data_IF_280023742379
#
_entry.id   IF_280023742379
#
_cell.length_a   1.000
_cell.length_b   1.000
_cell.length_c   1.000
_cell.angle_alpha   90.00
_cell.angle_beta   90.00
_cell.angle_gamma   90.00
#
_symmetry.space_group_name_H-M   'P 1'
#
loop_
_entity.id
_entity.type
_entity.pdbx_description
1 polymer ?
#
# COMPACT_ATOMS: atom_id res chain seq x y z
N UNK A 1 -1.95 20.24 1.42
CA UNK A 1 -3.26 19.82 2.79
C UNK A 1 -2.80 20.89 3.55
N UNK A 2 -1.68 21.13 4.58
CA UNK A 2 -1.54 22.19 5.86
C UNK A 2 -2.29 23.59 5.26
N UNK A 3 -1.45 24.62 4.02
CA UNK A 3 -2.00 25.46 3.47
C UNK A 3 -3.47 25.80 3.52
N UNK A 4 -3.92 24.75 2.87
CA UNK A 4 -5.78 24.51 2.59
C UNK A 4 -6.40 24.59 3.72
N UNK A 5 -5.74 23.77 4.95
CA UNK A 5 -6.10 23.69 6.56
C UNK A 5 -6.38 24.93 7.02
N UNK A 6 -5.01 25.85 6.62
CA UNK A 6 -4.54 27.33 7.58
C UNK A 6 -5.72 28.45 7.08
N UNK A 7 -6.37 28.40 5.64
CA UNK A 7 -6.87 28.96 4.93
C UNK A 7 -8.43 29.06 5.19
N UNK A 8 -8.52 27.42 5.46
CA UNK A 8 -9.85 27.06 5.95
C UNK A 8 -10.38 27.60 7.37
N UNK A 9 -9.67 27.66 7.93
CA UNK A 9 -9.31 27.76 9.65
C UNK A 9 -8.31 28.49 10.37
N UNK A 10 -8.53 29.93 9.58
CA UNK A 10 -7.57 31.22 10.21
C UNK A 10 -7.12 31.37 11.91
N UNK A 11 -8.25 30.81 12.57
CA UNK A 11 -7.51 30.74 14.09
C UNK A 11 -7.09 29.29 14.22
N UNK A 12 -7.04 28.24 13.61
CA UNK A 12 -5.93 27.47 13.80
C UNK A 12 -4.72 27.08 13.24
N UNK A 13 -3.37 26.99 13.34
CA UNK A 13 -2.17 27.11 12.53
C UNK A 13 -1.90 25.45 12.62
N UNK A 14 -1.89 24.72 11.56
CA UNK A 14 -1.65 23.04 10.71
C UNK A 14 0.25 23.96 9.97
N UNK A 15 1.15 22.93 10.98
CA UNK A 15 2.13 22.89 10.34
C UNK A 15 2.29 21.31 10.25
N UNK A 16 3.03 21.14 9.13
CA UNK A 16 3.28 19.64 8.64
C UNK A 16 4.56 19.22 9.09
N UNK A 17 4.90 18.46 9.16
CA UNK A 17 6.62 17.53 8.93
C UNK A 17 6.43 16.33 8.21
N UNK A 18 7.19 16.48 7.16
CA UNK A 18 7.51 15.09 6.38
C UNK A 18 8.92 13.75 7.12
N UNK A 19 8.32 13.02 7.54
CA UNK A 19 9.28 12.29 8.11
C UNK A 19 9.33 10.79 8.15
N UNK A 20 10.48 10.19 7.26
CA UNK A 20 10.44 8.56 7.55
C UNK A 20 9.51 7.86 8.05
N UNK A 21 8.82 6.98 8.20
CA UNK A 21 8.17 5.67 8.88
C UNK A 21 8.65 5.03 9.76
N UNK A 22 10.01 4.61 10.02
CA UNK A 22 10.59 3.88 11.52
C UNK A 22 10.81 5.54 12.26
N UNK A 23 11.56 6.42 11.49
CA UNK A 23 12.05 7.73 12.32
C UNK A 23 10.98 8.65 12.91
N UNK A 24 9.86 8.45 12.10
CA UNK A 24 8.58 9.13 12.55
C UNK A 24 7.80 8.63 14.07
N UNK A 25 7.86 6.92 14.03
CA UNK A 25 7.31 6.21 15.28
C UNK A 25 8.10 6.43 16.37
N UNK A 26 9.51 6.57 15.71
CA UNK A 26 10.75 6.38 17.02
C UNK A 26 10.74 7.90 17.89
N UNK A 27 10.78 8.60 17.12
CA UNK A 27 10.56 10.11 17.54
C UNK A 27 9.35 10.48 18.38
N UNK A 28 7.67 9.58 17.78
CA UNK A 28 6.75 10.04 18.61
C UNK A 28 7.18 9.48 19.48
N UNK A 29 7.29 8.15 19.69
CA UNK A 29 7.87 7.15 21.23
C UNK A 29 8.80 7.99 22.28
N UNK A 30 9.82 8.51 21.82
CA UNK A 30 10.19 9.31 22.52
C UNK A 30 10.00 10.15 23.06
N UNK A 31 9.29 11.22 22.49
CA UNK A 31 8.59 12.34 22.60
C UNK A 31 7.24 11.90 23.57
N UNK A 32 6.41 11.08 23.54
CA UNK A 32 5.70 10.60 24.50
C UNK A 32 6.39 9.94 25.59
N UNK A 33 7.11 9.17 25.75
CA UNK A 33 7.83 8.46 27.20
C UNK A 33 8.55 10.06 28.32
N UNK A 34 8.96 10.71 27.01
CA UNK A 34 9.86 12.05 27.98
C UNK A 34 8.78 12.96 28.49
N UNK A 35 6.83 12.71 28.10
CA UNK A 35 5.94 13.57 28.69
C UNK A 35 6.08 15.00 27.56
N UNK A 36 6.46 14.79 26.49
CA UNK A 36 6.29 15.80 25.17
C UNK A 36 5.78 15.33 24.37
N UNK A 37 4.40 16.02 24.42
CA UNK A 37 3.01 15.71 23.21
C UNK A 37 3.85 17.03 21.94
N UNK A 38 4.78 16.74 21.10
CA UNK A 38 4.96 17.60 19.91
C UNK A 38 3.96 17.33 18.91
N UNK A 39 3.87 16.06 18.66
CA UNK A 39 2.67 16.49 17.32
C UNK A 39 1.18 16.16 17.79
N UNK A 40 0.38 16.63 17.07
CA UNK A 40 -0.81 16.51 17.98
C UNK A 40 -1.77 15.23 17.04
N UNK A 41 -1.11 15.20 15.75
CA UNK A 41 -1.73 14.46 14.02
C UNK A 41 -0.67 13.65 13.83
N UNK A 42 -0.86 11.96 13.46
CA UNK A 42 0.37 11.43 12.86
C UNK A 42 -0.29 10.87 11.30
N UNK A 43 -0.09 10.94 10.54
CA UNK A 43 -0.56 10.22 9.22
C UNK A 43 0.73 9.10 9.19
N UNK A 44 -0.09 7.68 8.63
CA UNK A 44 1.19 6.57 8.76
C UNK A 44 0.44 5.61 8.10
N UNK A 45 0.67 4.81 7.57
CA UNK A 45 0.40 3.74 6.44
C UNK A 45 0.93 2.81 7.90
N UNK A 46 0.14 1.85 8.24
CA UNK A 46 0.34 0.98 9.07
C UNK A 46 0.53 -0.21 8.24
N UNK A 47 1.90 -0.93 7.74
CA UNK A 47 2.11 -1.40 6.98
C UNK A 47 2.39 -3.41 7.59
N UNK A 48 2.70 -3.07 8.66
CA UNK A 48 2.65 -4.65 9.52
C UNK A 48 1.88 -4.63 10.76
N UNK A 49 0.76 -3.81 11.03
CA UNK A 49 0.02 -4.21 11.90
C UNK A 49 0.10 -3.69 13.58
N UNK A 50 1.60 -2.87 13.40
CA UNK A 50 2.49 -2.76 14.73
C UNK A 50 1.53 -1.40 15.05
N UNK A 51 0.71 -0.75 14.58
CA UNK A 51 0.38 0.85 15.02
C UNK A 51 -0.45 0.22 16.05
N UNK A 52 -1.28 -0.66 15.38
CA UNK A 52 -3.07 -1.09 16.60
C UNK A 52 -2.08 -1.93 17.50
N UNK A 53 -1.45 -2.59 17.14
CA UNK A 53 -1.36 -4.30 18.42
C UNK A 53 0.01 -3.27 19.26
N UNK A 54 0.57 -2.10 19.05
CA UNK A 54 1.50 -1.58 19.52
C UNK A 54 0.99 0.10 20.47
N UNK A 55 1.13 0.50 19.20
CA UNK A 55 0.85 2.18 19.66
C UNK A 55 -0.63 2.56 20.43
N UNK A 56 -1.36 1.94 19.73
CA UNK A 56 -3.09 2.36 20.26
C UNK A 56 -2.81 1.03 21.46
N UNK A 57 -2.17 0.29 21.92
CA UNK A 57 -2.94 -0.62 22.88
C UNK A 57 -2.09 0.20 23.87
N UNK A 58 -0.98 0.56 23.77
CA UNK A 58 0.02 0.87 24.63
C UNK A 58 -0.30 2.48 24.99
N UNK A 59 -1.73 3.03 24.38
CA UNK A 59 -2.28 4.11 24.07
C UNK A 59 -1.36 5.19 24.37
N UNK A 60 -0.67 5.61 23.26
CA UNK A 60 0.61 6.33 22.80
C UNK A 60 -0.26 7.63 21.20
N UNK A 61 -1.17 5.98 20.99
CA UNK A 61 -2.32 6.80 19.72
C UNK A 61 -3.67 6.81 20.43
N UNK A 62 -4.64 7.45 19.82
CA UNK A 62 -5.80 7.51 19.59
C UNK A 62 -7.04 7.01 18.72
N UNK A 63 -7.58 6.45 18.02
CA UNK A 63 -8.06 6.44 16.93
C UNK A 63 -9.45 7.26 17.22
N UNK A 64 -9.62 8.47 16.65
CA UNK A 64 -10.64 9.48 16.21
C UNK A 64 -11.90 8.88 15.26
N UNK A 65 -12.39 8.68 15.75
CA UNK A 65 -13.37 7.85 15.06
C UNK A 65 -15.23 8.78 14.61
N UNK A 66 -14.62 10.02 13.71
CA UNK A 66 -15.89 11.05 13.33
C UNK A 66 -17.14 9.78 12.50
N UNK A 67 -18.10 9.49 13.48
CA UNK A 67 -18.69 8.62 12.79
C UNK A 67 -19.67 9.26 11.45
N UNK A 68 -20.18 10.48 11.51
CA UNK A 68 -20.97 10.63 10.45
C UNK A 68 -19.84 10.78 8.81
N UNK A 69 -18.52 11.09 9.05
CA UNK A 69 -17.36 10.59 7.57
C UNK A 69 -17.56 8.87 7.81
N UNK A 70 -16.99 8.21 8.67
CA UNK A 70 -17.33 6.40 8.73
C UNK A 70 -18.40 5.83 8.07
N UNK A 71 -19.31 6.75 8.10
CA UNK A 71 -20.80 6.28 7.54
C UNK A 71 -20.73 5.49 5.93
N UNK A 72 -19.95 6.51 5.45
CA UNK A 72 -18.86 6.50 3.50
C UNK A 72 -18.19 5.62 3.63
N UNK A 73 -17.56 4.73 4.51
CA UNK A 73 -16.14 3.82 4.54
C UNK A 73 -16.79 2.61 4.72
N UNK A 74 -16.22 2.16 3.90
CA UNK A 74 -16.41 -0.16 3.70
C UNK A 74 -15.69 -0.07 5.14
N UNK A 75 -16.70 -1.21 6.30
CA UNK A 75 -16.48 -2.22 6.94
C UNK A 75 -14.91 -2.25 7.27
N UNK A 76 -14.63 -3.08 5.91
CA UNK A 76 -13.21 -3.67 5.71
C UNK A 76 -11.95 -2.72 5.92
N UNK A 77 -12.39 -1.56 6.10
CA UNK A 77 -11.31 -0.52 5.39
C UNK A 77 -11.01 -0.16 7.18
N UNK A 78 -11.98 0.18 7.66
CA UNK A 78 -12.12 1.08 9.41
C UNK A 78 -12.18 -0.17 10.40
N UNK A 79 -11.39 -1.26 10.35
CA UNK A 79 -11.09 -1.77 11.44
C UNK A 79 -10.37 -1.66 12.55
N UNK A 80 -9.62 -0.92 12.75
CA UNK A 80 -8.50 -0.90 13.28
C UNK A 80 -7.78 0.50 13.48
N UNK A 81 -8.30 1.70 12.74
CA UNK A 81 -7.55 3.21 12.04
C UNK A 81 -8.98 3.71 12.02
N UNK A 82 -8.54 5.02 11.40
CA UNK A 82 -8.86 6.30 11.06
C UNK A 82 -8.56 6.03 9.78
N UNK A 83 -9.10 5.52 8.29
CA UNK A 83 -8.83 5.44 7.35
C UNK A 83 -8.80 6.38 6.57
N UNK A 84 -7.40 6.98 5.76
CA UNK A 84 -7.73 8.08 5.06
C UNK A 84 -7.67 7.80 3.17
N UNK A 85 -7.21 7.21 2.83
CA UNK A 85 -7.09 6.87 1.49
C UNK A 85 -5.95 5.72 1.38
N UNK A 86 -6.44 4.82 -0.14
CA UNK A 86 -5.86 3.43 -0.62
C UNK A 86 -4.93 3.79 -1.46
N UNK A 87 -3.51 3.06 -1.05
CA UNK A 87 -2.70 2.89 -2.24
C UNK A 87 -2.34 1.14 -2.59
N UNK A 88 -1.56 0.64 -3.15
CA UNK A 88 -1.68 -0.52 -3.27
C UNK A 88 -0.01 -1.23 -4.06
N UNK A 89 0.26 -1.63 -3.65
CA UNK A 89 1.56 -2.23 -4.82
C UNK A 89 1.08 -3.26 -6.41
N UNK A 90 1.57 -2.58 -6.92
CA UNK A 90 0.94 -3.00 -8.16
C UNK A 90 2.14 -3.41 -9.15
N UNK A 91 1.43 -4.54 -10.44
CA UNK A 91 2.47 -4.78 -11.30
C UNK A 91 2.55 -3.91 -12.61
N UNK A 92 3.60 -3.48 -13.12
CA UNK A 92 3.67 -2.13 -14.23
C UNK A 92 4.12 -2.78 -15.33
N UNK A 93 4.09 -2.60 -16.67
CA UNK A 93 4.37 -3.12 -17.99
C UNK A 93 4.49 -1.63 -18.62
N UNK A 94 5.51 -1.58 -19.97
CA UNK A 94 5.83 -0.45 -20.56
C UNK A 94 4.45 -0.63 -21.72
N UNK A 95 3.54 0.47 -21.78
CA UNK A 95 2.41 0.78 -22.58
C UNK A 95 3.05 0.68 -24.59
N UNK A 96 4.38 1.54 -24.42
CA UNK A 96 4.70 1.72 -25.52
C UNK A 96 5.21 0.18 -26.39
N UNK A 97 5.67 -0.83 -25.31
CA UNK A 97 6.09 -1.94 -25.95
C UNK A 97 5.09 -3.22 -26.28
N UNK A 98 4.24 -2.92 -25.34
CA UNK A 98 2.67 -3.80 -25.49
C UNK A 98 1.70 -2.73 -25.52
N UNK A 99 1.51 -2.33 -26.71
CA UNK A 99 -0.14 -1.21 -26.70
C UNK A 99 -1.44 -2.06 -26.98
N UNK A 100 -1.22 -3.11 -27.42
CA UNK A 100 -2.36 -3.78 -27.43
C UNK A 100 -3.03 -4.88 -26.33
N UNK A 101 -2.04 -5.21 -25.14
CA UNK A 101 -2.53 -5.85 -23.71
C UNK A 101 -1.53 -6.29 -22.84
N UNK A 102 -2.21 -6.32 -21.77
CA UNK A 102 -0.95 -6.62 -20.62
C UNK A 102 -0.04 -7.95 -21.22
N UNK A 103 1.51 -8.07 -20.82
CA UNK A 103 2.09 -9.12 -21.44
C UNK A 103 1.97 -10.33 -20.22
N UNK A 104 1.40 -10.18 -19.08
CA UNK A 104 0.83 -11.00 -18.26
C UNK A 104 -0.88 -10.27 -17.50
N UNK A 105 -1.06 -11.92 -17.21
CA UNK A 105 -2.53 -11.56 -16.64
C UNK A 105 -2.99 -12.28 -15.44
N UNK A 106 -2.22 -13.34 -15.10
CA UNK A 106 -2.15 -14.15 -14.04
C UNK A 106 -0.44 -13.91 -13.18
N UNK A 107 -0.36 -14.32 -12.16
CA UNK A 107 0.36 -13.61 -11.15
C UNK A 107 1.71 -14.62 -11.72
N UNK A 108 1.01 -16.18 -11.80
CA UNK A 108 2.42 -17.04 -12.04
C UNK A 108 3.01 -17.10 -13.14
N UNK A 109 3.01 -15.87 -13.92
CA UNK A 109 3.02 -15.58 -15.25
C UNK A 109 4.59 -15.17 -14.81
N UNK A 110 4.51 -13.91 -14.06
CA UNK A 110 5.62 -13.12 -13.59
C UNK A 110 7.11 -14.28 -13.19
N UNK A 111 6.66 -15.76 -12.71
CA UNK A 111 7.35 -16.52 -12.12
C UNK A 111 7.87 -17.88 -13.34
N UNK A 112 7.55 -17.73 -14.83
CA UNK A 112 8.41 -18.27 -16.09
C UNK A 112 9.04 -17.66 -16.41
N UNK A 113 10.30 -18.75 -16.90
CA UNK A 113 11.19 -18.68 -17.56
C UNK A 113 11.16 -17.42 -18.36
N UNK A 114 10.47 -16.91 -18.96
CA UNK A 114 10.51 -15.81 -20.32
C UNK A 114 10.40 -14.99 -19.01
N UNK A 115 10.07 -14.49 -18.11
CA UNK A 115 10.43 -13.43 -16.98
C UNK A 115 11.93 -13.65 -16.39
N UNK A 116 12.58 -14.41 -16.32
CA UNK A 116 13.92 -14.38 -15.69
C UNK A 116 14.66 -13.22 -15.86
N UNK A 117 15.18 -12.75 -14.38
CA UNK A 117 15.92 -11.24 -14.41
C UNK A 117 15.36 -10.27 -15.40
N UNK A 118 14.22 -9.95 -15.48
CA UNK A 118 13.14 -9.00 -15.84
C UNK A 118 11.95 -8.14 -15.40
N UNK A 119 11.59 -8.96 -14.36
CA UNK A 119 10.64 -8.79 -13.06
C UNK A 119 11.45 -7.51 -11.86
N UNK A 120 11.10 -6.69 -11.86
CA UNK A 120 12.08 -5.52 -11.40
C UNK A 120 11.10 -5.61 -9.90
N UNK A 121 11.80 -5.40 -8.38
CA UNK A 121 10.85 -4.98 -7.24
C UNK A 121 12.34 -4.18 -6.25
N UNK A 122 11.23 -3.68 -5.30
CA UNK A 122 12.33 -3.79 -3.78
C UNK A 122 12.28 -5.25 -3.50
N UNK A 123 13.31 -5.34 -2.64
CA UNK A 123 13.54 -6.79 -2.12
C UNK A 123 12.85 -6.15 -0.50
N UNK A 124 11.87 -7.54 -0.06
CA UNK A 124 11.15 -7.60 1.07
C UNK A 124 11.68 -7.19 2.42
N UNK A 125 13.10 -7.49 2.42
CA UNK A 125 13.57 -7.55 4.01
C UNK A 125 14.30 -5.90 4.23
N UNK A 126 13.85 -5.04 3.10
CA UNK A 126 14.47 -3.61 3.09
C UNK A 126 13.53 -2.98 3.45
N UNK A 127 12.37 -2.85 3.38
CA UNK A 127 11.04 -1.99 3.48
C UNK A 127 9.60 -3.09 4.24
N UNK A 128 9.26 -2.05 5.08
CA UNK A 128 7.68 -3.59 5.89
C UNK A 128 6.50 -2.97 4.37
N UNK A 129 6.84 -2.46 3.77
CA UNK A 129 5.34 -2.50 2.76
C UNK A 129 5.54 -3.97 1.95
N UNK A 130 7.01 -3.71 1.59
CA UNK A 130 6.98 -4.99 0.90
C UNK A 130 7.18 -6.68 1.32
N UNK A 131 7.53 -6.32 2.82
CA UNK A 131 6.99 -7.55 3.84
C UNK A 131 5.71 -7.97 3.81
N UNK A 132 4.94 -7.16 4.15
CA UNK A 132 3.45 -7.13 4.23
C UNK A 132 2.79 -7.30 3.15
N UNK A 133 3.19 -6.49 1.45
CA UNK A 133 2.66 -7.50 0.36
C UNK A 133 3.22 -8.50 0.67
N UNK A 134 3.98 -9.24 0.78
CA UNK A 134 4.76 -10.74 0.51
C UNK A 134 4.58 -11.35 1.75
N UNK A 135 3.82 -10.92 2.84
CA UNK A 135 2.78 -12.05 3.67
C UNK A 135 1.26 -11.83 3.23
N UNK A 136 0.51 -11.26 2.11
CA UNK A 136 -0.66 -10.98 1.90
C UNK A 136 -0.84 -12.27 1.28
N UNK A 137 0.17 -13.27 0.53
CA UNK A 137 0.26 -13.69 -0.23
C UNK A 137 0.08 -15.16 0.87
N UNK A 138 0.41 -14.90 1.70
CA UNK A 138 0.76 -16.42 2.41
C UNK A 138 -0.50 -16.49 3.29
N UNK A 139 -1.25 -15.45 3.81
CA UNK A 139 -2.04 -15.30 4.93
C UNK A 139 -3.54 -15.19 4.41
N UNK A 140 -4.81 -15.64 5.04
CA UNK A 140 -6.00 -15.66 5.03
C UNK A 140 -6.59 -16.59 3.41
N UNK A 141 -7.32 -15.84 2.77
CA UNK A 141 -7.61 -16.74 1.67
C UNK A 141 -7.12 -16.98 0.69
N UNK A 142 -5.90 -15.73 0.22
CA UNK A 142 -5.13 -15.46 -0.53
C UNK A 142 -4.27 -17.00 -0.98
N UNK A 143 -3.88 -17.90 0.20
CA UNK A 143 -3.18 -19.22 -0.48
C UNK A 143 -4.23 -19.95 -1.31
N UNK A 144 -5.30 -20.24 -0.99
CA UNK A 144 -6.83 -20.97 -2.29
C UNK A 144 -6.76 -20.37 -3.54
N UNK A 145 -7.01 -19.21 -3.35
CA UNK A 145 -7.13 -18.17 -4.90
C UNK A 145 -5.66 -18.39 -5.50
N UNK A 146 -4.67 -18.24 -5.23
CA UNK A 146 -3.10 -18.81 -6.04
C UNK A 146 -3.15 -20.25 -6.25
N UNK A 147 -3.41 -21.01 -5.49
CA UNK A 147 -3.38 -22.45 -6.07
C UNK A 147 -4.86 -22.33 -7.43
N UNK A 148 -6.02 -22.13 -7.30
CA UNK A 148 -6.62 -22.40 -8.13
C UNK A 148 -6.59 -21.48 -9.33
N UNK A 149 -5.89 -19.96 -9.39
CA UNK A 149 -5.05 -19.53 -10.63
C UNK A 149 -4.10 -20.02 -11.05
N UNK A 150 -3.45 -21.00 -10.39
CA UNK A 150 -2.25 -21.35 -11.16
C UNK A 150 -2.61 -23.14 -11.68
N UNK A 151 -3.74 -23.11 -11.43
CA UNK A 151 -4.53 -24.53 -12.18
C UNK A 151 -5.08 -23.89 -13.36
N UNK A 152 -5.86 -22.56 -13.18
CA UNK A 152 -6.09 -22.17 -14.47
C UNK A 152 -5.41 -21.95 -15.52
N UNK A 153 -4.40 -21.16 -15.23
CA UNK A 153 -3.19 -20.86 -15.96
C UNK A 153 -2.70 -22.39 -16.64
N UNK A 154 -2.07 -23.46 -15.92
CA UNK A 154 -1.67 -24.42 -16.15
C UNK A 154 -1.75 -25.91 -16.47
N UNK A 155 -3.71 -25.62 -16.02
CA UNK A 155 -4.27 -27.31 -16.00
C UNK A 155 -4.13 -27.72 -15.06
N UNK A 156 -2.80 -28.07 -14.18
CA UNK A 156 -2.27 -29.39 -13.49
C UNK A 156 -2.75 -28.34 -11.28
N UNK A 157 -2.65 -29.11 -10.95
CA UNK A 157 -2.44 -29.13 -9.38
C UNK A 157 -1.67 -28.44 -9.22
N UNK A 158 -1.20 -27.48 -8.24
CA UNK A 158 -0.35 -26.80 -7.44
C UNK A 158 0.98 -28.02 -6.72
N UNK A 159 2.16 -28.12 -7.16
CA UNK A 159 2.48 -28.87 -5.95
C UNK A 159 3.54 -27.99 -4.92
N UNK A 160 3.96 -27.79 -3.85
CA UNK A 160 4.40 -27.63 -3.15
C UNK A 160 6.12 -27.71 -2.91
N UNK A 161 6.81 -27.01 -3.33
CA UNK A 161 8.25 -27.48 -2.96
C UNK A 161 8.82 -27.17 -1.57
N UNK A 162 9.36 -28.19 -1.18
CA UNK A 162 9.84 -28.17 0.68
C UNK A 162 10.30 -26.76 0.99
N UNK A 163 9.52 -26.82 2.28
CA UNK A 163 9.85 -26.01 2.92
C UNK A 163 8.82 -24.49 2.91
N UNK A 164 7.66 -24.64 1.57
CA UNK A 164 6.71 -23.94 1.51
C UNK A 164 5.64 -24.42 2.13
N UNK A 165 4.90 -23.80 3.27
CA UNK A 165 3.56 -23.81 3.58
C UNK A 165 2.37 -24.28 3.06
N UNK A 166 2.11 -23.32 2.00
CA UNK A 166 0.63 -23.31 1.50
C UNK A 166 1.68 -22.64 0.19
N UNK A 167 0.47 -22.29 -1.11
CA UNK A 167 0.56 -21.65 -2.85
C UNK A 167 1.42 -19.93 -2.14
N UNK A 168 1.61 -19.42 -1.22
CA UNK A 168 1.76 -17.88 -1.25
C UNK A 168 3.58 -18.04 -0.79
N UNK A 169 3.83 -19.08 -0.17
CA UNK A 169 5.33 -19.34 0.20
C UNK A 169 6.17 -19.73 -1.17
N UNK A 170 5.85 -20.74 -2.19
CA UNK A 170 5.35 -21.15 -3.60
C UNK A 170 5.74 -20.56 -4.38
N UNK A 171 4.90 -18.94 -4.63
CA UNK A 171 4.43 -18.36 -5.05
C UNK A 171 6.12 -17.51 -4.95
N UNK A 172 6.19 -16.97 -3.47
CA UNK A 172 7.37 -15.81 -3.19
C UNK A 172 8.88 -16.58 -3.73
N UNK A 173 9.03 -17.93 -3.47
CA UNK A 173 9.95 -19.21 -3.85
C UNK A 173 10.39 -18.44 -5.49
N UNK A 174 9.17 -19.10 -6.00
CA UNK A 174 9.67 -19.08 -7.64
C UNK A 174 9.47 -17.90 -8.07
N UNK A 175 9.11 -16.59 -7.58
CA UNK A 175 9.68 -15.35 -7.47
C UNK A 175 11.06 -15.09 -7.38
N UNK A 176 11.21 -15.57 -6.48
CA UNK A 176 12.68 -15.30 -5.77
C UNK A 176 13.49 -16.33 -6.83
N UNK A 177 13.47 -17.44 -7.40
CA UNK A 177 14.14 -18.23 -8.49
C UNK A 177 14.47 -17.43 -9.37
N UNK A 178 12.95 -17.20 -9.85
CA UNK A 178 13.21 -16.25 -11.33
C UNK A 178 14.13 -14.90 -11.19
N UNK A 179 14.83 -15.11 -10.37
CA UNK A 179 15.87 -14.03 -10.46
C UNK A 179 15.47 -12.32 -10.84
N UNK A 180 14.46 -11.73 -9.95
CA UNK A 180 14.20 -10.43 -9.91
C UNK A 180 14.98 -9.12 -9.96
N UNK A 181 14.60 -8.12 -10.15
CA UNK A 181 15.95 -7.04 -10.08
C UNK A 181 15.72 -6.49 -9.00
N UNK A 182 16.36 -6.26 -7.99
CA UNK A 182 15.77 -5.86 -7.10
C UNK A 182 16.55 -4.16 -7.11
N UNK A 183 15.83 -3.28 -6.84
CA UNK A 183 15.65 -1.70 -6.36
C UNK A 183 15.55 -1.40 -5.28
N UNK A 184 16.41 0.23 -4.85
CA UNK A 184 16.61 0.75 -3.88
C UNK A 184 14.74 1.08 -3.45
N UNK A 185 14.15 1.78 -4.78
CA UNK A 185 12.90 2.49 -4.76
C UNK A 185 11.99 2.11 -5.80
N UNK A 186 10.71 2.21 -5.41
CA UNK A 186 9.67 2.03 -6.24
C UNK A 186 9.64 3.17 -7.16
N UNK A 187 10.49 4.33 -7.37
CA UNK A 187 10.98 4.66 -8.26
C UNK A 187 11.85 4.37 -8.97
N UNK A 188 12.75 4.22 -8.99
CA UNK A 188 13.79 3.03 -10.27
C UNK A 188 13.14 1.75 -10.83
N UNK A 189 11.71 1.53 -10.18
CA UNK A 189 11.16 0.45 -10.34
C UNK A 189 10.43 1.23 -11.79
N UNK A 190 9.70 2.26 -11.52
CA UNK A 190 8.88 2.95 -12.23
C UNK A 190 9.53 3.88 -13.06
N UNK A 191 10.53 4.05 -13.02
CA UNK A 191 11.77 4.08 -14.16
C UNK A 191 12.18 3.46 -15.33
N UNK A 192 12.81 2.37 -15.03
CA UNK A 192 13.05 0.95 -15.69
C UNK A 192 11.84 0.74 -16.67
N UNK A 193 10.65 0.26 -15.89
CA UNK A 193 9.53 -0.21 -16.64
C UNK A 193 8.86 1.05 -17.65
N UNK A 194 8.92 2.51 -17.08
CA UNK A 194 8.52 3.37 -17.50
C UNK A 194 9.10 3.90 -18.98
N UNK A 195 10.55 4.09 -18.30
CA UNK A 195 11.43 4.66 -20.01
C UNK A 195 10.83 4.23 -21.30
N UNK A 196 10.45 5.06 -22.45
CA UNK A 196 10.26 4.96 -23.90
C UNK A 196 10.98 4.90 -23.91
N UNK A 197 10.81 3.95 -25.75
CA UNK A 197 11.54 3.35 -26.57
C UNK A 197 12.31 2.32 -26.09
N UNK A 198 12.16 1.25 -25.52
CA UNK A 198 12.62 0.08 -24.97
C UNK A 198 12.37 -1.06 -25.60
N UNK A 199 13.18 -1.78 -25.99
CA UNK A 199 12.44 -3.23 -27.15
C UNK A 199 12.31 -4.38 -26.66
N UNK A 200 12.89 -4.23 -25.11
CA UNK A 200 12.39 -5.75 -24.62
C UNK A 200 12.07 -5.01 -23.19
N UNK A 201 11.19 -4.29 -22.18
CA UNK A 201 11.36 -3.83 -21.56
C UNK A 201 10.73 -4.58 -20.02
N UNK A 202 11.81 -4.48 -18.82
CA UNK A 202 10.86 -4.99 -17.83
C UNK A 202 9.51 -4.56 -17.65
N UNK A 203 8.91 -5.94 -16.37
CA UNK A 203 7.75 -5.65 -16.07
C UNK A 203 8.21 -5.63 -14.49
N UNK A 204 7.62 -4.92 -13.54
CA UNK A 204 7.86 -4.51 -12.35
C UNK A 204 7.21 -4.03 -11.06
N UNK A 205 7.25 -4.59 -9.53
CA UNK A 205 6.15 -4.18 -8.79
C UNK A 205 6.34 -2.81 -8.25
N UNK A 206 5.37 -2.13 -7.93
CA UNK A 206 5.71 -0.76 -7.55
C UNK A 206 4.47 -0.19 -7.04
N UNK A 207 5.06 1.19 -5.88
CA UNK A 207 3.39 1.99 -5.54
C UNK A 207 2.89 2.07 -6.55
N UNK A 208 1.28 1.70 -6.44
CA UNK A 208 0.35 2.28 -7.51
C UNK A 208 0.83 3.99 -7.84
N UNK A 209 0.89 4.60 -6.87
CA UNK A 209 1.12 6.41 -6.93
C UNK A 209 2.54 6.76 -7.78
N UNK A 210 3.15 5.87 -8.18
CA UNK A 210 3.89 5.98 -9.39
C UNK A 210 2.94 6.38 -10.73
N UNK A 211 1.80 5.93 -11.19
CA UNK A 211 0.89 6.37 -12.06
C UNK A 211 1.15 8.34 -11.81
N UNK A 212 0.94 8.72 -11.20
CA UNK A 212 0.82 10.12 -11.11
C UNK A 212 1.80 11.11 -11.94
N UNK A 213 3.12 10.22 -11.55
CA UNK A 213 4.29 10.95 -12.20
C UNK A 213 4.39 10.58 -14.13
N UNK A 214 4.17 9.78 -14.40
CA UNK A 214 4.02 9.59 -15.70
C UNK A 214 4.28 10.80 -16.91
N UNK A 215 2.98 11.67 -16.69
CA UNK A 215 3.28 12.94 -17.38
C UNK A 215 4.45 14.00 -17.15
N UNK A 216 4.67 13.77 -15.79
CA UNK A 216 6.08 14.56 -15.31
C UNK A 216 7.27 13.90 -16.20
N UNK A 217 7.48 12.54 -15.92
CA UNK A 217 8.70 11.92 -16.13
C UNK A 217 8.22 11.62 -17.94
N UNK A 218 7.62 11.64 -18.36
CA UNK A 218 7.21 11.39 -20.04
C UNK A 218 7.46 9.62 -19.71
N UNK A 219 7.11 8.93 -18.74
CA UNK A 219 6.70 7.28 -18.52
C UNK A 219 5.81 7.18 -19.55
N UNK A 220 5.63 5.42 -19.67
CA UNK A 220 4.30 5.05 -20.23
C UNK A 220 4.17 4.16 -18.99
N UNK A 221 3.97 4.09 -18.26
CA UNK A 221 3.65 3.06 -17.03
C UNK A 221 2.13 3.00 -17.32
N UNK A 222 1.68 1.37 -17.18
CA UNK A 222 0.82 1.00 -16.92
C UNK A 222 0.36 -0.06 -16.24
N UNK A 223 -0.54 -0.15 -15.47
CA UNK A 223 -1.25 -0.99 -14.31
C UNK A 223 -1.46 -2.17 -14.54
N UNK A 224 -1.22 -3.24 -14.42
CA UNK A 224 -1.98 -4.88 -14.81
C UNK A 224 -2.99 -4.79 -13.47
N UNK A 225 -4.37 -5.64 -13.79
CA UNK A 225 -4.77 -6.52 -13.11
C UNK A 225 -4.82 -8.08 -12.63
N UNK A 226 -4.24 -8.37 -11.86
CA UNK A 226 -3.65 -9.67 -12.13
C UNK A 226 -4.58 -10.49 -11.55
N UNK A 227 -4.63 -11.61 -12.04
CA UNK A 227 -5.39 -12.89 -11.30
C UNK A 227 -4.30 -13.59 -10.79
N UNK A 228 -4.91 -14.00 -9.53
CA UNK A 228 -5.95 -13.84 -8.72
C UNK A 228 -6.31 -12.70 -8.10
N UNK A 229 -4.90 -12.13 -7.91
CA UNK A 229 -4.87 -10.44 -6.97
C UNK A 229 -3.47 -10.02 -7.29
N UNK A 230 -3.88 -8.07 -7.49
CA UNK A 230 -3.38 -7.84 -7.51
C UNK A 230 -2.15 -7.45 -5.88
N UNK A 231 -2.74 -8.12 -4.84
CA UNK A 231 -2.43 -7.90 -3.81
C UNK A 231 -3.13 -7.14 -3.04
N UNK A 232 -2.69 -6.98 -1.34
CA UNK A 232 -3.46 -6.35 -0.54
C UNK A 232 -3.60 -4.65 -0.83
N UNK A 233 -4.67 -4.05 -0.49
CA UNK A 233 -4.70 -2.93 -0.36
C UNK A 233 -4.40 -2.03 1.12
N UNK A 234 -3.47 -1.38 0.63
CA UNK A 234 -2.44 -0.71 1.81
C UNK A 234 -3.31 0.87 2.04
N UNK A 235 -3.55 0.63 3.25
CA UNK A 235 -4.56 1.67 3.76
C UNK A 235 -3.73 2.69 4.79
N UNK A 236 -3.98 3.93 4.32
CA UNK A 236 -3.15 5.39 5.18
C UNK A 236 -4.07 5.87 5.69
N UNK A 237 -3.67 6.05 6.98
CA UNK A 237 -4.32 6.14 8.06
C UNK A 237 -4.11 7.48 9.10
N UNK A 238 -4.56 8.37 9.66
CA UNK A 238 -4.98 9.25 10.68
C UNK A 238 -4.89 8.56 12.44
N UNK A 239 -3.90 9.00 13.35
CA UNK A 239 -4.09 8.91 14.19
C UNK A 239 -3.62 10.41 15.38
N UNK A 240 -4.72 10.30 16.25
CA UNK A 240 -4.38 11.17 16.75
C UNK A 240 -3.53 11.14 18.58
N UNK A 241 -2.72 11.61 18.36
CA UNK A 241 -1.60 11.81 19.77
C UNK A 241 -2.19 11.62 20.89
N UNK A 242 -1.57 11.04 21.69
CA UNK A 242 -2.61 11.24 23.16
C UNK A 242 -1.77 11.77 23.96
N UNK A 243 -2.72 13.03 25.07
CA UNK A 243 -2.33 14.02 25.28
C UNK A 243 -1.75 15.06 24.35
N UNK A 244 -1.93 14.87 23.09
CA UNK A 244 -1.27 15.95 22.53
C UNK A 244 -1.80 17.63 23.08
N UNK A 245 -1.45 18.42 22.31
CA UNK A 245 -1.58 19.94 23.09
C UNK A 245 -3.26 20.23 22.64
N UNK A 246 -3.10 20.17 21.74
CA UNK A 246 -4.42 20.83 20.60
C UNK A 246 -5.49 19.42 20.40
N UNK A 247 -6.46 18.50 21.24
CA UNK A 247 -6.48 17.20 20.75
C UNK A 247 -8.04 18.13 19.88
N UNK A 248 -8.91 19.30 19.87
CA UNK A 248 -9.51 19.21 19.43
C UNK A 248 -9.53 20.21 18.07
N UNK A 249 -8.35 20.57 17.64
CA UNK A 249 -7.67 21.13 16.62
C UNK A 249 -7.28 19.37 15.92
N UNK A 250 -6.69 19.06 16.22
CA UNK A 250 -6.61 17.68 15.61
C UNK A 250 -7.73 16.50 15.41
N UNK A 251 -8.88 16.99 15.94
CA UNK A 251 -9.97 16.13 15.69
C UNK A 251 -10.48 16.93 14.07
N UNK A 252 -10.15 18.26 14.44
CA UNK A 252 -10.86 19.25 13.13
C UNK A 252 -9.78 18.97 11.77
N UNK A 253 -8.56 18.99 12.17
CA UNK A 253 -7.75 18.59 10.91
C UNK A 253 -7.78 17.17 10.20
N UNK A 254 -8.25 16.05 10.89
CA UNK A 254 -8.51 14.80 10.40
C UNK A 254 -9.96 15.00 9.49
N UNK A 255 -10.85 15.56 10.49
CA UNK A 255 -12.37 15.44 9.21
C UNK A 255 -12.45 16.52 8.05
N UNK A 256 -11.30 17.47 8.26
CA UNK A 256 -10.92 17.94 7.09
C UNK A 256 -10.23 17.14 5.88
N UNK A 257 -9.10 16.31 6.82
CA UNK A 257 -8.19 15.37 5.96
C UNK A 257 -9.33 14.33 5.01
N UNK A 258 -9.91 14.17 5.72
CA UNK A 258 -10.78 12.65 5.16
C UNK A 258 -11.82 13.77 4.64
N UNK A 259 -11.69 14.78 3.92
CA UNK A 259 -13.25 15.24 3.67
C UNK A 259 -14.15 15.80 4.51
N UNK A 260 -14.48 17.35 4.36
CA UNK A 260 -15.63 17.40 5.22
C UNK A 260 -17.32 16.75 5.09
N UNK A 261 -18.10 16.90 5.65
CA UNK A 261 -19.62 16.38 5.39
C UNK A 261 -20.34 17.41 4.53
N UNK A 262 -19.73 18.85 4.33
CA UNK A 262 -20.13 19.97 3.60
C UNK A 262 -19.77 20.36 2.10
N UNK A 263 -19.35 18.99 1.44
CA UNK A 263 -19.21 18.75 0.31
C UNK A 263 -17.68 19.17 -0.12
N UNK A 264 -16.77 20.09 0.74
CA UNK A 264 -15.26 19.90 0.92
C UNK A 264 -14.58 19.43 0.23
N UNK A 265 -13.89 18.76 -0.56
CA UNK A 265 -12.48 17.73 -0.44
C UNK A 265 -11.72 18.16 -0.16
N UNK A 266 -11.45 19.95 -0.54
CA UNK A 266 -9.73 20.60 -0.42
C UNK A 266 -8.78 19.58 0.56
N UNK A 267 -8.92 19.14 1.75
CA UNK A 267 -7.98 18.50 2.15
C UNK A 267 -7.73 16.92 2.19
N UNK A 268 -8.58 16.15 1.41
CA UNK A 268 -8.61 14.56 0.59
C UNK A 268 -7.42 15.26 -0.88
N UNK A 269 -8.40 15.99 -1.47
CA UNK A 269 -7.64 16.19 -2.82
C UNK A 269 -5.99 15.86 -3.05
N UNK A 270 -5.25 16.66 -2.10
CA UNK A 270 -3.86 15.98 -1.96
C UNK A 270 -3.88 14.53 -1.61
N UNK A 271 -4.12 13.37 -1.92
CA UNK A 271 -4.52 12.27 -1.53
C UNK A 271 -5.20 11.44 -2.69
N UNK A 272 -6.00 12.21 -2.98
CA UNK A 272 -7.01 11.31 -4.21
C UNK A 272 -5.81 11.62 -5.87
N UNK A 273 -5.12 10.86 -6.26
CA UNK A 273 -4.48 10.98 -7.08
C UNK A 273 -4.72 9.89 -7.77
N UNK A 274 -3.83 9.76 -9.19
CA UNK A 274 -3.71 8.97 -10.03
C UNK A 274 -2.94 7.31 -9.48
N UNK A 275 -3.64 6.52 -8.91
CA UNK A 275 -2.85 5.51 -8.00
C UNK A 275 -2.67 5.51 -6.79
N UNK A 276 -3.57 6.31 -6.17
CA UNK A 276 -4.21 6.47 -5.02
C UNK A 276 -5.94 7.10 -5.01
N UNK A 277 -6.23 6.22 -4.03
CA UNK A 277 -7.87 6.08 -3.91
C UNK A 277 -8.54 6.73 -2.96
N UNK A 278 -9.43 7.80 -2.83
CA UNK A 278 -10.49 7.98 -1.62
C UNK A 278 -10.81 6.94 -0.91
N UNK A 279 -10.60 7.14 0.62
CA UNK A 279 -11.47 5.92 1.45
C UNK A 279 -13.26 5.88 1.23
N UNK A 280 -13.52 7.04 0.57
CA UNK A 280 -14.89 7.32 0.82
C UNK A 280 -15.93 7.35 -0.34
N UNK A 281 -16.82 6.10 -0.13
CA UNK A 281 -17.79 6.13 -1.48
C UNK A 281 -18.23 6.87 -1.66
N UNK A 282 -18.33 8.70 -1.66
CA UNK A 282 -18.70 9.74 -1.95
C UNK A 282 -18.00 10.91 -2.47
N UNK A 283 -17.10 10.71 -2.48
CA UNK A 283 -15.49 11.04 -2.97
C UNK A 283 -15.18 10.34 -4.41
N UNK A 284 -15.46 11.13 -5.58
CA UNK A 284 -14.88 10.55 -6.92
C UNK A 284 -13.58 9.92 -6.85
N UNK A 285 -12.80 9.26 -7.36
CA UNK A 285 -11.52 8.77 -7.73
C UNK A 285 -10.74 10.18 -8.83
N UNK A 286 -9.70 9.98 -8.41
CA UNK A 286 -9.37 10.97 -9.46
C UNK A 286 -9.60 10.76 -10.85
N UNK A 287 -9.36 11.76 -11.51
CA UNK A 287 -9.80 11.67 -13.64
C UNK A 287 -9.00 10.57 -14.13
N UNK A 288 -8.88 9.89 -14.54
CA UNK A 288 -8.24 8.38 -15.11
C UNK A 288 -8.21 7.64 -14.33
N UNK A 289 -8.39 7.16 -13.22
CA UNK A 289 -8.41 6.39 -12.17
C UNK A 289 -9.27 5.00 -12.69
N UNK A 290 -9.29 3.84 -12.21
CA UNK A 290 -9.85 2.84 -12.66
C UNK A 290 -10.64 2.71 -11.15
N UNK A 291 -11.72 2.39 -10.84
CA UNK A 291 -12.41 2.27 -9.85
C UNK A 291 -11.84 1.21 -9.00
N UNK A 292 -11.72 1.18 -7.83
CA UNK A 292 -10.96 0.56 -6.22
C UNK A 292 -11.81 -1.08 -6.76
N UNK A 293 -13.06 -1.03 -6.98
CA UNK A 293 -13.54 -2.62 -7.24
C UNK A 293 -13.01 -2.71 -7.95
N UNK A 294 -13.12 -2.63 -9.35
CA UNK A 294 -12.68 -3.20 -10.01
C UNK A 294 -11.44 -4.41 -10.50
N UNK A 295 -10.51 -3.52 -9.48
CA UNK A 295 -9.61 -4.07 -8.93
C UNK A 295 -9.60 -5.92 -7.88
N UNK A 296 -8.66 -6.70 -8.61
CA UNK A 296 -8.53 -8.04 -8.05
C UNK A 296 -7.65 -8.02 -6.82
N UNK A 297 -8.11 -7.39 -5.01
CA UNK A 297 -7.53 -7.65 -4.07
C UNK A 297 -8.17 -8.68 -3.24
N UNK A 298 -6.71 -8.88 -2.71
CA UNK A 298 -6.77 -9.95 -0.96
C UNK A 298 -7.47 -9.13 -0.64
N UNK A 299 -8.25 -9.55 0.46
CA UNK A 299 -8.39 -8.98 1.99
C UNK A 299 -8.27 -9.73 2.77
N UNK A 300 -6.91 -9.53 3.81
CA UNK A 300 -5.88 -10.03 4.88
C UNK A 300 -6.21 -8.59 5.65
N UNK A 301 -6.40 -9.32 7.17
CA UNK A 301 -6.48 -8.41 8.30
C UNK A 301 -5.06 -8.50 8.54
N UNK A 302 -5.14 -6.59 9.13
CA UNK A 302 -3.77 -6.67 9.97
C UNK A 302 -3.21 -7.09 10.87
N UNK A 303 -4.10 -7.92 11.78
CA UNK A 303 -3.56 -8.88 12.70
C UNK A 303 -2.76 -10.37 12.31
N UNK A 304 -3.56 -10.74 10.62
CA UNK A 304 -2.72 -11.81 10.11
C UNK A 304 -1.64 -11.41 9.40
N UNK A 305 -1.47 -10.26 9.12
CA UNK A 305 0.14 -9.76 8.66
C UNK A 305 1.10 -9.58 10.17
N UNK A 306 0.59 -8.81 11.23
CA UNK A 306 1.49 -8.80 12.20
C UNK A 306 2.06 -9.94 12.51
N UNK A 307 1.54 -11.37 12.96
CA UNK A 307 1.51 -12.48 13.19
C UNK A 307 2.29 -13.18 12.54
N UNK A 308 2.51 -13.15 11.02
CA UNK A 308 3.07 -13.52 10.06
C UNK A 308 4.34 -12.86 9.12
N UNK A 309 4.41 -11.60 9.27
CA UNK A 309 5.22 -10.89 8.86
C UNK A 309 6.69 -11.37 9.12
N UNK A 310 7.15 -11.74 10.10
CA UNK A 310 8.75 -12.19 10.59
C UNK A 310 8.91 -13.64 9.99
N UNK A 311 7.92 -14.35 9.82
CA UNK A 311 7.92 -15.53 9.15
C UNK A 311 8.26 -15.87 7.70
N UNK A 312 7.26 -14.75 6.81
CA UNK A 312 7.67 -14.46 5.55
C UNK A 312 9.02 -13.81 5.60
N UNK A 313 9.43 -12.89 6.32
CA UNK A 313 10.75 -12.38 5.92
C UNK A 313 12.00 -13.69 6.77
N UNK A 314 11.53 -14.61 7.66
CA UNK A 314 12.80 -15.73 7.66
C UNK A 314 12.91 -16.96 6.52
N UNK A 315 11.77 -16.89 6.04
CA UNK A 315 11.82 -17.94 4.90
C UNK A 315 12.28 -17.07 3.74
N UNK A 316 11.91 -15.81 3.08
CA UNK A 316 12.65 -15.27 2.27
C UNK A 316 13.82 -15.00 1.99
N UNK A 317 14.32 -15.35 3.75
CA UNK A 317 16.28 -14.71 4.15
C UNK A 317 16.65 -16.27 3.70
N UNK A 318 15.56 -17.48 3.79
CA UNK A 318 16.35 -18.96 3.65
C UNK A 318 16.37 -19.36 2.12
N UNK A 319 16.12 -18.16 1.11
CA UNK A 319 16.10 -18.67 -0.48
C UNK A 319 17.17 -18.36 -1.10
N UNK A 320 18.23 -17.25 -0.31
CA UNK A 320 19.61 -16.11 -0.92
C UNK A 320 20.52 -15.82 0.13
#
# INVERSE_FOLDING_TARGET
MANAFNAKYPGVVCTAFDISGSELLEKVTREYEAGRYVADVVHYKDQDGSIYAEYVESNIFYNYRPEDILSHVDDIYKQTSTPLYIEMTQLFYNGDAYPDKPPVTNIWEVTQPEWKGRVMMQNILNDLAWASWATGFCVGDTPAMLEDAYKDLTGEDLVLSEGCENAGYEFLKRLYENEPIFTSSSDDVAEGVGTRGQSTPPIGFASSTKLRKNKDNNWCLVPINLEPTVGIPQINSLYVVNNCQHPNAAKLLIRFMMGGTDGDTSGNDPFNTLGGWPIRDDIEPAEGSVPLEDWNLSHVSTEDIYYNINKVRDFWTTLG
#
